data_IF_504783260969
#
_entry.id   IF_504783260969
#
_cell.length_a   1.000
_cell.length_b   1.000
_cell.length_c   1.000
_cell.angle_alpha   90.00
_cell.angle_beta   90.00
_cell.angle_gamma   90.00
#
_symmetry.space_group_name_H-M   'P 1'
#
loop_
_entity.id
_entity.type
_entity.pdbx_description
1 polymer ?
#
# COMPACT_ATOMS: atom_id res chain seq x y z
N UNK A 1 0.54 -7.57 -43.22
CA UNK A 1 0.36 -7.32 -41.56
C UNK A 1 1.91 -6.84 -40.96
N UNK A 2 1.68 -5.71 -40.93
CA UNK A 2 2.62 -5.10 -40.34
C UNK A 2 2.04 -4.62 -39.01
N UNK A 3 2.20 -5.88 -37.75
CA UNK A 3 1.68 -4.98 -36.53
C UNK A 3 2.55 -5.99 -35.92
N UNK A 4 3.36 -5.82 -34.73
CA UNK A 4 4.72 -5.86 -33.95
C UNK A 4 5.53 -6.33 -34.64
N UNK A 5 6.64 -5.26 -34.36
CA UNK A 5 7.38 -4.72 -33.78
C UNK A 5 7.43 -5.12 -32.40
N UNK A 6 8.31 -5.90 -31.67
CA UNK A 6 7.97 -6.70 -30.41
C UNK A 6 8.49 -5.70 -29.29
N UNK A 7 6.88 -5.89 -28.17
CA UNK A 7 6.63 -4.54 -27.43
C UNK A 7 7.92 -4.57 -26.55
N UNK A 8 9.06 -5.27 -26.63
CA UNK A 8 10.51 -4.85 -26.13
C UNK A 8 11.54 -4.00 -26.52
N UNK A 9 11.03 -3.53 -28.01
CA UNK A 9 11.82 -2.39 -28.59
C UNK A 9 11.18 -0.81 -28.62
N UNK A 10 10.51 -0.93 -27.69
CA UNK A 10 10.19 0.84 -27.39
C UNK A 10 11.04 1.24 -26.71
N UNK A 11 11.78 2.46 -27.05
CA UNK A 11 13.87 2.93 -26.74
C UNK A 11 13.06 2.35 -25.35
N UNK A 12 13.49 1.83 -24.31
CA UNK A 12 13.59 2.36 -23.07
C UNK A 12 14.69 3.03 -23.30
N UNK A 13 14.82 3.98 -21.63
CA UNK A 13 15.78 4.82 -21.51
C UNK A 13 16.48 3.73 -20.73
N UNK A 14 17.92 4.09 -21.17
CA UNK A 14 18.96 3.09 -20.15
C UNK A 14 18.27 3.46 -18.89
N UNK A 15 17.91 2.72 -18.02
CA UNK A 15 17.32 2.53 -16.86
C UNK A 15 18.40 1.38 -15.93
N UNK A 16 19.31 2.62 -15.52
CA UNK A 16 20.66 2.00 -14.76
C UNK A 16 20.44 1.02 -13.99
N UNK A 17 20.51 -0.14 -14.37
CA UNK A 17 20.21 -1.40 -13.76
C UNK A 17 21.65 -1.74 -12.39
N UNK A 18 22.28 -0.48 -12.18
CA UNK A 18 23.21 -0.73 -11.43
C UNK A 18 22.40 -0.27 -10.02
N UNK A 19 22.40 -1.32 -8.81
CA UNK A 19 21.46 -1.25 -7.55
C UNK A 19 22.56 -0.54 -6.72
N UNK A 20 23.54 0.40 -7.44
CA UNK A 20 24.63 0.67 -5.99
C UNK A 20 23.87 2.07 -5.44
N UNK A 21 24.20 1.62 -4.44
CA UNK A 21 23.04 2.77 -3.19
C UNK A 21 24.64 3.92 -3.44
N UNK A 22 25.82 3.57 -3.77
CA UNK A 22 26.92 4.98 -3.37
C UNK A 22 26.19 5.50 -4.72
N UNK A 23 26.11 4.99 -5.61
CA UNK A 23 25.69 6.22 -7.00
C UNK A 23 24.18 7.15 -6.58
N UNK A 24 22.96 6.45 -5.93
CA UNK A 24 22.33 7.14 -5.42
C UNK A 24 22.57 8.09 -4.47
N UNK A 25 23.44 7.48 -3.03
CA UNK A 25 24.15 8.64 -2.68
C UNK A 25 24.84 9.87 -2.91
N UNK A 26 25.47 9.48 -4.42
CA UNK A 26 25.88 10.68 -5.03
C UNK A 26 24.85 11.48 -5.39
N UNK A 27 24.01 11.51 -5.26
CA UNK A 27 22.65 12.96 -5.64
C UNK A 27 21.74 12.82 -4.17
N UNK A 28 22.29 12.74 -3.23
CA UNK A 28 21.45 13.01 -2.04
C UNK A 28 21.26 14.39 -2.29
N UNK A 29 22.99 15.35 -1.85
CA UNK A 29 23.64 16.41 -1.83
C UNK A 29 22.49 17.42 -2.62
N UNK A 30 22.03 17.11 -3.72
CA UNK A 30 21.62 18.18 -4.85
C UNK A 30 19.94 17.79 -4.45
N UNK A 31 19.34 16.48 -3.88
CA UNK A 31 18.06 16.27 -3.26
C UNK A 31 17.75 17.27 -2.20
N UNK A 32 18.46 16.89 -1.32
CA UNK A 32 18.21 17.66 -0.08
C UNK A 32 18.39 19.27 -0.40
N UNK A 33 19.58 19.59 -1.07
CA UNK A 33 19.31 21.03 -1.40
C UNK A 33 17.84 21.23 -1.79
N UNK A 34 17.25 20.63 -3.17
CA UNK A 34 16.48 20.90 -3.60
C UNK A 34 15.13 20.85 -2.97
N UNK A 35 14.76 20.09 -1.92
CA UNK A 35 13.75 19.63 -0.83
C UNK A 35 14.19 21.14 0.40
N UNK A 36 15.37 21.69 0.71
CA UNK A 36 15.45 22.63 1.33
C UNK A 36 14.82 23.90 1.08
N UNK A 37 15.26 24.16 -0.33
CA UNK A 37 15.14 25.10 -1.29
C UNK A 37 13.38 25.62 -1.28
N UNK A 38 12.91 24.03 -1.32
CA UNK A 38 11.78 24.12 -1.61
C UNK A 38 10.35 23.79 -0.31
N UNK A 39 11.76 24.16 0.44
CA UNK A 39 10.92 24.10 2.46
C UNK A 39 10.73 23.16 2.97
N UNK A 40 11.37 22.08 2.41
CA UNK A 40 10.92 20.89 3.41
C UNK A 40 12.34 21.17 4.95
N UNK A 41 11.32 21.01 6.29
CA UNK A 41 12.14 21.27 7.10
C UNK A 41 12.83 19.47 8.10
N UNK A 42 14.16 19.51 7.45
CA UNK A 42 14.73 18.14 8.26
C UNK A 42 15.72 18.37 9.35
N UNK A 43 15.88 19.58 9.73
CA UNK A 43 16.92 19.85 10.67
C UNK A 43 17.12 18.65 12.21
N UNK A 44 18.02 18.18 12.36
CA UNK A 44 18.37 17.17 12.83
C UNK A 44 18.43 15.29 11.98
N UNK A 45 18.07 15.32 10.79
CA UNK A 45 18.26 14.07 9.80
C UNK A 45 18.98 14.40 8.85
N UNK A 46 19.57 13.51 8.34
CA UNK A 46 20.08 13.24 7.02
C UNK A 46 19.97 11.90 6.31
N UNK A 47 20.27 12.34 5.02
CA UNK A 47 19.86 11.06 4.26
C UNK A 47 21.11 10.07 4.45
N UNK A 48 21.02 8.64 4.71
CA UNK A 48 22.70 8.07 4.70
C UNK A 48 21.97 6.44 4.40
N UNK A 49 23.16 5.57 3.95
CA UNK A 49 22.84 4.19 3.58
C UNK A 49 22.61 2.91 5.21
N UNK A 50 22.19 2.15 5.18
CA UNK A 50 21.99 1.61 6.34
C UNK A 50 21.77 -0.10 5.60
N UNK A 51 22.66 -0.73 6.47
CA UNK A 51 23.01 -2.27 5.92
C UNK A 51 21.35 -3.53 6.05
N UNK A 52 20.89 -3.61 5.23
CA UNK A 52 19.72 -4.31 4.94
C UNK A 52 18.23 -3.68 4.77
N UNK A 53 18.70 -2.32 5.05
CA UNK A 53 17.53 -1.41 4.10
C UNK A 53 17.87 -0.70 2.83
N UNK A 54 19.39 0.15 2.70
CA UNK A 54 19.59 1.05 1.72
C UNK A 54 19.47 2.49 2.35
N UNK A 55 18.92 3.31 1.11
CA UNK A 55 19.13 4.50 1.94
C UNK A 55 18.03 4.80 3.28
N UNK A 56 17.89 5.28 4.00
CA UNK A 56 17.37 6.06 5.76
C UNK A 56 17.80 7.02 6.19
N UNK A 57 16.90 7.52 6.82
CA UNK A 57 16.66 8.90 7.76
C UNK A 57 17.77 8.24 8.75
N UNK A 58 19.16 9.23 8.94
CA UNK A 58 19.61 9.19 10.04
C UNK A 58 19.62 10.39 10.91
N UNK A 59 19.78 10.23 12.33
CA UNK A 59 19.51 11.38 13.43
C UNK A 59 20.94 11.98 13.60
N UNK A 60 21.48 13.38 13.10
CA UNK A 60 22.52 14.22 13.12
C UNK A 60 23.00 14.70 14.79
N UNK A 61 21.57 14.65 15.68
CA UNK A 61 21.32 15.07 16.93
C UNK A 61 20.57 13.79 17.19
N UNK A 62 20.83 13.92 19.06
CA UNK A 62 19.44 13.10 19.47
C UNK A 62 18.18 14.02 19.27
N UNK A 63 17.10 13.14 19.17
CA UNK A 63 16.04 13.41 18.72
C UNK A 63 14.96 13.19 20.09
N UNK A 64 14.44 13.96 20.79
CA UNK A 64 13.02 13.46 21.97
C UNK A 64 12.15 12.80 21.30
N UNK A 65 11.69 12.34 21.73
CA UNK A 65 10.10 11.74 21.28
C UNK A 65 9.25 12.58 21.46
N UNK A 66 7.88 12.69 19.92
CA UNK A 66 7.24 13.86 20.29
C UNK A 66 7.49 15.12 19.75
N UNK A 67 8.93 14.73 19.47
CA UNK A 67 9.10 16.29 18.89
C UNK A 67 9.25 16.32 16.92
N UNK A 68 8.81 17.45 16.50
CA UNK A 68 8.83 17.81 15.46
C UNK A 68 10.12 17.39 14.80
N UNK A 69 10.30 16.40 14.20
CA UNK A 69 11.67 16.42 13.17
C UNK A 69 11.41 16.70 11.67
N UNK A 70 10.56 16.56 11.16
CA UNK A 70 9.97 16.31 9.41
C UNK A 70 8.82 17.50 9.20
N UNK A 71 9.41 18.13 8.06
CA UNK A 71 8.04 18.55 7.66
C UNK A 71 8.16 18.76 6.04
N UNK A 72 6.95 18.28 4.90
CA UNK A 72 7.54 18.65 3.89
C UNK A 72 5.86 19.38 3.16
N UNK A 73 6.18 20.49 2.76
CA UNK A 73 5.22 21.46 2.15
C UNK A 73 4.55 20.81 1.28
N UNK A 74 3.12 20.92 1.00
CA UNK A 74 2.32 20.43 -0.21
C UNK A 74 3.06 20.25 -1.71
N UNK A 75 3.62 21.86 -1.85
CA UNK A 75 3.80 22.13 -3.16
C UNK A 75 5.15 21.22 -3.96
N UNK A 76 5.60 20.32 -2.55
CA UNK A 76 6.37 19.36 -3.57
C UNK A 76 5.88 17.93 -3.23
N UNK A 77 4.71 17.58 -2.48
CA UNK A 77 4.55 16.38 -2.19
C UNK A 77 3.93 16.34 -3.93
N UNK A 78 4.29 15.10 -4.59
CA UNK A 78 4.06 14.74 -5.96
C UNK A 78 2.87 13.48 -5.78
N UNK A 79 1.61 14.42 -6.38
CA UNK A 79 0.16 13.69 -6.24
C UNK A 79 -0.08 13.80 -7.95
N UNK A 80 -1.57 13.12 -7.94
CA UNK A 80 -2.23 13.52 -9.50
C UNK A 80 -2.83 14.61 -9.81
N UNK A 81 -2.59 15.56 -8.95
CA UNK A 81 -2.97 16.84 -8.90
C UNK A 81 -1.58 17.63 -8.97
N UNK A 82 -0.51 17.14 -9.12
CA UNK A 82 0.92 17.75 -9.24
C UNK A 82 0.42 18.06 -10.65
N UNK A 83 1.11 19.26 -11.25
CA UNK A 83 0.42 20.05 -12.53
C UNK A 83 1.45 19.12 -13.74
N UNK A 84 0.66 17.86 -14.23
CA UNK A 84 1.37 17.52 -15.10
C UNK A 84 -0.30 17.62 -16.22
N UNK A 85 -0.07 18.81 -16.87
CA UNK A 85 -0.51 19.09 -18.20
C UNK A 85 -0.62 17.75 -19.58
N UNK A 86 -0.18 16.94 -18.83
CA UNK A 86 0.17 15.24 -19.98
C UNK A 86 -0.77 14.54 -18.95
N UNK A 87 -2.11 14.84 -18.61
CA UNK A 87 -3.30 13.43 -18.67
C UNK A 87 -3.46 12.74 -19.64
N UNK A 88 -2.79 11.50 -19.81
CA UNK A 88 -2.37 10.58 -21.37
C UNK A 88 -4.26 9.98 -21.72
N UNK A 89 -4.81 9.88 -20.45
CA UNK A 89 -6.64 9.28 -20.69
C UNK A 89 -7.69 10.28 -20.79
N UNK A 90 -7.11 11.75 -20.53
CA UNK A 90 -8.11 12.48 -20.33
C UNK A 90 -8.88 12.76 -18.95
N UNK A 91 -9.82 12.88 -18.72
CA UNK A 91 -10.85 12.58 -18.00
C UNK A 91 -11.16 11.11 -17.42
N UNK A 92 -11.10 10.16 -17.86
CA UNK A 92 -11.31 8.88 -17.17
C UNK A 92 -10.75 8.72 -15.95
N UNK A 93 -12.00 8.17 -15.33
CA UNK A 93 -12.06 7.51 -13.98
C UNK A 93 -11.33 6.38 -13.98
N UNK A 94 -9.69 6.65 -13.14
CA UNK A 94 -9.15 5.27 -12.63
C UNK A 94 -8.59 5.99 -11.16
N UNK A 95 -8.04 4.90 -10.41
CA UNK A 95 -7.88 5.23 -9.29
C UNK A 95 -6.67 5.86 -9.03
N UNK A 96 -6.24 6.95 -8.21
CA UNK A 96 -5.50 7.93 -7.97
C UNK A 96 -4.34 6.80 -7.88
N UNK A 97 -3.79 6.04 -7.10
CA UNK A 97 -2.59 5.12 -7.34
C UNK A 97 -1.81 5.23 -8.78
N UNK A 98 -2.94 4.42 -10.09
CA UNK A 98 -2.60 4.14 -11.02
C UNK A 98 -2.17 5.65 -11.80
N UNK A 99 -2.65 6.63 -11.41
CA UNK A 99 -2.42 8.39 -12.31
C UNK A 99 -1.30 8.69 -11.60
N UNK A 100 -0.86 8.39 -10.20
CA UNK A 100 0.33 8.75 -9.82
C UNK A 100 1.47 7.98 -10.18
N UNK A 101 1.03 6.75 -10.73
CA UNK A 101 2.39 5.74 -11.72
C UNK A 101 2.11 6.64 -12.86
N UNK A 102 1.47 6.67 -13.45
CA UNK A 102 1.37 7.68 -14.94
C UNK A 102 2.50 8.81 -14.63
N UNK A 103 1.77 9.70 -13.80
CA UNK A 103 2.42 11.09 -13.79
C UNK A 103 3.85 10.73 -13.34
N UNK A 104 4.52 9.50 -13.04
CA UNK A 104 5.97 9.28 -12.47
C UNK A 104 6.42 8.75 -13.61
N UNK A 105 5.80 7.98 -14.47
CA UNK A 105 6.85 7.88 -15.76
C UNK A 105 6.88 9.08 -16.75
N UNK A 106 5.94 9.83 -16.68
CA UNK A 106 6.22 11.32 -17.50
C UNK A 106 7.48 12.04 -16.97
N UNK A 107 7.20 12.08 -15.75
CA UNK A 107 8.03 13.02 -15.19
C UNK A 107 9.30 12.44 -15.31
N UNK A 108 9.71 11.02 -14.99
CA UNK A 108 10.90 10.38 -15.52
C UNK A 108 11.28 10.58 -16.67
N UNK A 109 10.73 10.60 -17.98
CA UNK A 109 10.67 10.31 -18.98
C UNK A 109 10.92 11.74 -19.54
N UNK A 110 10.82 13.06 -18.79
CA UNK A 110 10.52 14.78 -18.87
C UNK A 110 12.17 15.06 -18.25
N UNK A 111 13.18 14.09 -17.66
CA UNK A 111 14.01 14.41 -17.29
C UNK A 111 14.73 15.63 -17.05
N UNK A 112 15.37 15.99 -17.70
CA UNK A 112 16.17 17.35 -17.04
C UNK A 112 14.64 18.80 -16.63
N UNK A 113 13.73 18.12 -17.32
CA UNK A 113 12.83 19.41 -17.88
C UNK A 113 11.49 19.11 -16.89
N UNK A 114 12.42 18.11 -15.40
CA UNK A 114 11.22 17.75 -14.48
C UNK A 114 11.62 18.53 -13.29
N UNK A 115 10.21 19.00 -12.54
CA UNK A 115 10.81 19.51 -11.24
C UNK A 115 11.35 18.95 -10.31
N UNK A 116 10.75 17.54 -10.31
CA UNK A 116 10.92 16.33 -9.37
C UNK A 116 12.09 15.71 -9.40
N UNK A 117 12.80 16.06 -10.63
CA UNK A 117 14.40 15.23 -10.98
C UNK A 117 15.06 14.93 -9.80
N UNK A 118 15.55 16.01 -8.97
CA UNK A 118 16.24 15.65 -7.61
C UNK A 118 15.80 14.59 -6.78
N UNK A 119 14.17 14.42 -6.63
CA UNK A 119 13.72 13.60 -6.06
C UNK A 119 13.57 11.73 -7.16
N UNK A 120 13.53 12.38 -8.32
CA UNK A 120 13.23 10.76 -9.03
C UNK A 120 14.41 10.17 -8.97
N UNK A 121 15.93 10.79 -8.91
CA UNK A 121 17.16 10.83 -9.16
C UNK A 121 17.98 9.44 -7.70
N UNK A 122 17.34 10.40 -6.92
CA UNK A 122 17.47 9.31 -5.52
C UNK A 122 16.52 8.22 -5.45
N UNK A 123 15.44 7.73 -5.86
CA UNK A 123 14.57 6.96 -5.81
C UNK A 123 15.42 5.17 -6.50
N UNK A 124 14.86 4.28 -5.53
CA UNK A 124 15.75 3.03 -5.99
C UNK A 124 15.48 2.89 -7.89
N UNK A 125 16.71 2.48 -8.16
CA UNK A 125 16.53 1.80 -9.79
C UNK A 125 15.63 0.53 -9.90
N UNK A 126 15.40 0.11 -8.45
CA UNK A 126 14.75 -1.56 -8.62
C UNK A 126 14.66 -1.88 -7.17
N UNK A 127 13.18 -2.59 -7.30
CA UNK A 127 12.53 -3.28 -6.36
C UNK A 127 12.38 -4.68 -5.67
N UNK A 128 12.13 -4.91 -4.56
CA UNK A 128 12.03 -6.39 -4.21
C UNK A 128 10.64 -6.74 -3.98
N UNK A 129 9.85 -6.37 -4.73
CA UNK A 129 8.46 -6.52 -4.84
C UNK A 129 8.33 -7.62 -5.80
N UNK A 130 6.86 -8.05 -5.70
CA UNK A 130 6.63 -9.96 -6.58
C UNK A 130 6.85 -9.19 -7.90
N UNK A 131 7.30 -8.75 -8.29
CA UNK A 131 7.03 -8.11 -10.08
C UNK A 131 8.42 -8.12 -9.85
N UNK A 132 9.35 -7.95 -9.56
CA UNK A 132 10.35 -8.57 -10.03
C UNK A 132 11.08 -9.75 -9.30
N UNK A 133 10.47 -10.80 -8.59
CA UNK A 133 10.39 -12.61 -8.68
C UNK A 133 11.03 -12.90 -9.42
N UNK A 134 11.70 -13.54 -9.84
CA UNK A 134 12.01 -14.98 -10.96
C UNK A 134 11.09 -15.73 -10.77
N UNK A 135 10.55 -16.94 -11.61
CA UNK A 135 9.85 -17.96 -11.62
C UNK A 135 10.16 -19.04 -10.28
N UNK A 136 11.17 -19.09 -9.93
CA UNK A 136 11.82 -20.30 -8.62
C UNK A 136 11.12 -18.86 -7.23
N UNK A 137 11.64 -18.15 -7.43
CA UNK A 137 11.24 -17.40 -6.14
C UNK A 137 9.69 -17.55 -6.06
N UNK A 138 8.71 -16.90 -7.09
CA UNK A 138 7.79 -17.23 -7.12
C UNK A 138 6.76 -18.46 -6.65
N UNK A 139 7.65 -19.77 -6.99
CA UNK A 139 7.26 -21.06 -6.83
C UNK A 139 7.60 -21.46 -5.23
N UNK A 140 8.30 -20.30 -4.64
CA UNK A 140 8.22 -20.53 -3.05
C UNK A 140 7.21 -20.00 -2.43
N UNK A 141 6.60 -19.73 -2.82
CA UNK A 141 5.17 -18.58 -2.31
C UNK A 141 3.62 -19.66 -2.10
N UNK A 142 4.13 -20.76 -3.16
CA UNK A 142 3.11 -22.18 -3.50
C UNK A 142 2.98 -22.33 -1.73
N UNK A 143 1.38 -22.37 -1.81
CA UNK A 143 0.63 -23.06 -0.01
C UNK A 143 0.68 -21.95 1.27
N UNK A 144 1.07 -20.71 0.48
CA UNK A 144 1.41 -19.40 1.56
C UNK A 144 0.15 -18.70 1.39
N UNK A 145 -0.03 -17.77 2.18
CA UNK A 145 -1.16 -17.13 1.95
C UNK A 145 -0.60 -15.90 0.91
N UNK A 146 0.47 -15.33 0.86
CA UNK A 146 0.90 -14.56 -0.43
C UNK A 146 0.78 -14.60 -1.83
N UNK A 147 0.78 -16.44 -1.98
CA UNK A 147 0.94 -17.54 -3.49
C UNK A 147 0.27 -16.31 -4.30
N UNK A 148 -1.68 -16.25 -3.71
CA UNK A 148 -2.63 -15.99 -4.95
C UNK A 148 -2.66 -14.23 -5.11
N UNK A 149 -2.42 -13.54 -4.18
CA UNK A 149 -2.16 -12.08 -4.14
C UNK A 149 -1.24 -11.68 -4.91
N UNK A 150 0.25 -12.29 -5.01
CA UNK A 150 1.46 -11.90 -5.28
C UNK A 150 1.00 -12.53 -7.27
N UNK A 151 0.59 -13.26 -7.27
CA UNK A 151 -0.19 -13.63 -8.63
C UNK A 151 -0.69 -12.96 -9.62
N UNK A 152 -1.87 -12.45 -8.65
CA UNK A 152 -3.30 -11.56 -8.91
C UNK A 152 -2.20 -10.08 -9.25
N UNK A 153 -1.33 -9.54 -8.50
CA UNK A 153 -0.83 -8.37 -8.53
C UNK A 153 0.39 -8.42 -9.94
N UNK A 154 0.84 -9.45 -10.20
CA UNK A 154 1.83 -9.75 -11.14
C UNK A 154 0.99 -9.16 -12.67
N UNK A 155 -0.31 -10.21 -12.84
CA UNK A 155 -1.64 -10.45 -13.62
C UNK A 155 -1.88 -9.17 -13.87
N UNK A 156 -2.39 -8.39 -13.08
CA UNK A 156 -3.07 -6.98 -13.21
C UNK A 156 -2.28 -6.28 -13.69
N UNK A 157 -1.21 -5.62 -12.95
CA UNK A 157 -0.04 -5.13 -13.31
C UNK A 157 0.17 -4.75 -15.45
N UNK A 158 0.76 -6.26 -15.46
CA UNK A 158 0.79 -6.55 -16.99
C UNK A 158 -0.47 -6.16 -17.91
N UNK A 159 -1.92 -6.69 -16.97
CA UNK A 159 -2.77 -6.34 -18.06
C UNK A 159 -2.75 -4.37 -18.17
N UNK A 160 -2.69 -4.02 -17.06
CA UNK A 160 -2.64 -2.09 -17.48
C UNK A 160 -1.52 -2.01 -18.25
N UNK A 161 -0.29 -2.11 -18.12
CA UNK A 161 0.41 -1.82 -18.76
C UNK A 161 0.30 -2.21 -20.46
N UNK A 162 -0.20 -3.68 -20.85
CA UNK A 162 -1.34 -3.59 -21.98
C UNK A 162 -2.27 -2.75 -22.77
N UNK A 163 -2.82 -2.95 -21.39
CA UNK A 163 -3.72 -1.52 -21.67
C UNK A 163 -3.36 0.10 -22.18
N UNK A 164 -2.56 0.74 -20.89
CA UNK A 164 -1.79 1.67 -21.28
C UNK A 164 -1.01 1.68 -23.06
N UNK A 165 -0.08 0.73 -23.21
CA UNK A 165 0.42 0.22 -24.28
C UNK A 165 -0.44 0.54 -25.78
N UNK A 166 -1.43 -0.34 -25.51
CA UNK A 166 -2.92 -0.68 -26.68
C UNK A 166 -3.53 0.76 -26.49
N UNK A 167 -3.54 2.22 -25.60
CA UNK A 167 -4.40 3.27 -25.51
C UNK A 167 -2.92 4.44 -26.90
N UNK A 168 -1.70 4.08 -26.52
CA UNK A 168 -0.63 5.08 -26.68
C UNK A 168 -0.68 4.65 -28.08
N UNK A 169 -0.84 3.53 -27.97
CA UNK A 169 -0.15 3.05 -29.81
C UNK A 169 -1.21 3.19 -30.79
N UNK A 170 -2.59 2.59 -30.65
CA UNK A 170 -3.16 1.81 -31.01
C UNK A 170 -4.62 3.25 -31.87
N UNK A 171 -4.86 3.77 -30.58
CA UNK A 171 -5.99 4.69 -30.53
C UNK A 171 -5.45 6.12 -31.52
N UNK A 172 -4.11 6.47 -31.64
CA UNK A 172 -3.87 7.16 -32.73
C UNK A 172 -4.19 7.20 -34.20
N UNK A 173 -4.96 6.47 -34.71
CA UNK A 173 -5.00 6.39 -35.85
C UNK A 173 -6.58 7.17 -36.10
N UNK A 174 -6.62 7.77 -37.00
CA UNK A 174 -7.48 8.45 -37.88
C UNK A 174 -9.22 7.97 -37.65
N UNK A 175 -9.60 7.66 -36.97
CA UNK A 175 -11.13 7.19 -37.21
C UNK A 175 -12.36 8.72 -36.79
N UNK A 176 -12.70 8.59 -38.42
CA UNK A 176 -13.98 9.51 -38.36
C UNK A 176 -14.84 10.09 -37.52
N UNK A 177 -14.51 10.05 -36.32
CA UNK A 177 -15.81 10.78 -35.21
C UNK A 177 -15.43 11.37 -33.73
N UNK A 178 -16.29 11.50 -33.19
CA UNK A 178 -16.00 12.47 -32.18
C UNK A 178 -15.40 12.00 -30.96
N UNK A 179 -14.34 10.82 -30.88
CA UNK A 179 -14.12 10.57 -29.65
C UNK A 179 -13.01 11.27 -29.24
N UNK A 180 -12.53 11.46 -27.96
CA UNK A 180 -11.39 12.30 -28.03
C UNK A 180 -10.26 11.72 -27.70
N UNK A 181 -9.41 11.83 -29.04
CA UNK A 181 -7.98 11.29 -29.13
C UNK A 181 -7.36 11.20 -28.06
N UNK A 182 -6.32 10.09 -28.05
CA UNK A 182 -5.50 10.12 -27.17
C UNK A 182 -4.39 11.34 -28.77
N UNK A 183 -4.07 12.57 -28.07
CA UNK A 183 -3.67 13.89 -28.62
C UNK A 183 -2.22 13.68 -29.46
N UNK A 184 -1.37 14.39 -29.76
CA UNK A 184 0.15 14.67 -29.43
C UNK A 184 1.11 14.01 -28.26
N UNK A 185 -0.07 13.42 -27.67
CA UNK A 185 1.21 12.59 -26.31
C UNK A 185 0.42 11.59 -26.25
N UNK A 186 0.35 10.67 -26.88
CA UNK A 186 0.28 9.85 -27.19
C UNK A 186 1.54 9.20 -27.60
N UNK A 187 1.90 9.92 -28.97
CA UNK A 187 3.64 9.81 -29.44
C UNK A 187 4.63 9.88 -28.37
N UNK A 188 4.31 10.85 -27.56
CA UNK A 188 5.31 11.29 -26.14
C UNK A 188 5.68 9.98 -25.77
N UNK A 189 5.04 9.28 -25.50
CA UNK A 189 5.32 8.22 -24.70
C UNK A 189 5.73 6.51 -25.49
N UNK A 190 5.04 6.43 -26.45
CA UNK A 190 5.50 5.88 -27.50
C UNK A 190 7.64 6.08 -28.50
N UNK A 191 7.64 7.56 -28.13
CA UNK A 191 8.57 7.47 -29.09
C UNK A 191 10.27 8.10 -27.73
N UNK A 192 9.61 8.10 -26.61
CA UNK A 192 10.46 8.45 -25.57
C UNK A 192 10.44 7.49 -24.64
N UNK A 193 9.77 5.95 -24.83
CA UNK A 193 10.05 4.67 -23.95
C UNK A 193 8.87 4.18 -22.78
N UNK A 194 8.13 4.27 -23.18
CA UNK A 194 7.09 3.13 -22.27
C UNK A 194 7.85 2.04 -22.71
N UNK A 195 8.12 1.60 -22.04
CA UNK A 195 8.88 -0.12 -22.03
C UNK A 195 7.86 -0.42 -20.59
N UNK A 196 7.72 -2.01 -20.62
CA UNK A 196 7.25 -2.82 -18.71
C UNK A 196 8.24 -2.26 -18.06
N UNK A 197 9.33 -2.11 -18.35
CA UNK A 197 10.53 -1.77 -17.09
C UNK A 197 10.22 -0.83 -16.63
N UNK A 198 9.99 0.31 -17.34
CA UNK A 198 9.48 1.82 -16.81
C UNK A 198 8.63 1.67 -15.87
N UNK A 199 7.40 0.77 -16.59
CA UNK A 199 6.03 1.23 -16.46
C UNK A 199 6.07 0.26 -14.68
N UNK A 200 6.81 -1.08 -14.47
CA UNK A 200 6.88 -2.21 -13.25
C UNK A 200 7.74 -1.00 -12.32
N UNK A 201 9.11 -0.15 -12.64
CA UNK A 201 9.47 0.85 -11.54
C UNK A 201 8.29 1.73 -11.13
N UNK A 202 7.96 2.18 -12.05
CA UNK A 202 6.47 3.07 -11.65
C UNK A 202 5.91 3.04 -10.38
N UNK A 203 5.25 1.79 -10.97
CA UNK A 203 3.84 0.98 -10.08
C UNK A 203 4.42 0.33 -8.58
N UNK A 204 6.02 -0.02 -8.59
CA UNK A 204 6.79 -0.44 -7.59
C UNK A 204 7.00 0.70 -7.23
N UNK A 205 7.82 1.60 -7.42
CA UNK A 205 7.91 3.13 -6.68
C UNK A 205 6.21 3.71 -5.60
N UNK A 206 5.20 3.82 -6.52
CA UNK A 206 4.04 4.08 -6.04
C UNK A 206 3.81 3.16 -5.00
N UNK A 207 3.73 1.70 -5.33
CA UNK A 207 3.17 0.96 -4.39
C UNK A 207 3.89 1.02 -2.85
N UNK A 208 5.17 1.05 -3.39
CA UNK A 208 6.07 0.82 -1.78
C UNK A 208 6.00 2.42 -1.06
N UNK A 209 5.79 3.35 -1.51
CA UNK A 209 6.03 4.70 -1.51
C UNK A 209 5.13 5.62 -1.40
N UNK A 210 3.86 4.86 -1.66
CA UNK A 210 2.43 5.91 -1.74
C UNK A 210 1.50 6.28 -0.75
N UNK A 211 1.23 7.63 -0.12
CA UNK A 211 0.03 8.12 0.80
C UNK A 211 -0.82 8.74 0.00
N UNK A 212 -2.00 8.29 1.35
CA UNK A 212 -3.18 9.44 0.98
C UNK A 212 -3.10 10.71 1.43
N UNK A 213 -3.22 12.01 0.91
CA UNK A 213 -3.54 13.70 0.90
C UNK A 213 -4.28 14.07 0.90
N UNK A 214 -4.88 15.30 1.30
CA UNK A 214 -6.13 15.99 0.91
C UNK A 214 -5.83 16.73 -0.64
N UNK A 215 -6.92 16.29 -1.15
CA UNK A 215 -7.26 16.95 -2.88
C UNK A 215 -7.05 18.50 -2.55
N UNK A 216 -6.61 19.44 -3.30
CA UNK A 216 -6.40 20.62 -3.42
C UNK A 216 -7.78 21.61 -4.30
N UNK A 217 -7.87 20.83 -5.02
CA UNK A 217 -8.72 20.73 -6.10
C UNK A 217 -10.48 20.53 -6.20
N UNK A 218 -11.04 19.96 -4.63
CA UNK A 218 -12.02 19.88 -4.33
C UNK A 218 -12.55 20.74 -3.55
N UNK A 219 -13.89 21.71 -3.91
CA UNK A 219 -14.47 22.46 -3.37
C UNK A 219 -15.80 22.08 -1.64
N UNK A 220 -16.08 21.22 -1.83
CA UNK A 220 -16.72 20.67 -0.57
C UNK A 220 -16.11 19.96 0.95
N UNK A 221 -16.42 21.35 1.74
CA UNK A 221 -16.13 21.14 2.91
C UNK A 221 -16.40 20.03 3.73
N UNK A 222 -17.70 19.33 2.99
CA UNK A 222 -18.43 18.34 4.27
C UNK A 222 -17.05 17.11 4.69
N UNK A 223 -16.37 16.47 3.27
CA UNK A 223 -15.37 15.31 3.33
C UNK A 223 -14.33 15.71 2.27
N UNK A 224 -13.21 15.56 2.98
CA UNK A 224 -11.88 15.69 2.31
C UNK A 224 -11.58 13.96 1.49
N UNK A 225 -11.45 14.68 -0.06
CA UNK A 225 -11.00 13.75 -0.66
C UNK A 225 -9.43 13.73 -0.80
N UNK A 226 -9.22 12.26 -0.34
CA UNK A 226 -7.85 11.79 -0.36
C UNK A 226 -7.46 11.38 -1.76
N UNK A 227 -6.34 11.50 -1.93
CA UNK A 227 -5.28 11.23 -3.74
C UNK A 227 -4.54 10.36 -2.87
N UNK A 228 -3.73 10.01 -3.62
CA UNK A 228 -2.76 9.29 -3.63
C UNK A 228 -1.39 10.26 -4.34
N UNK A 229 -0.32 10.14 -3.66
CA UNK A 229 0.54 11.09 -3.63
C UNK A 229 1.84 10.17 -2.94
N UNK A 230 3.24 10.64 -3.73
CA UNK A 230 4.54 10.48 -2.78
C UNK A 230 4.95 11.84 -2.10
N UNK A 231 5.52 11.78 -1.09
CA UNK A 231 6.31 12.72 -0.68
C UNK A 231 7.61 12.53 0.26
N UNK A 232 8.41 13.75 -0.32
CA UNK A 232 9.91 13.47 -0.96
C UNK A 232 10.59 13.79 0.56
N UNK A 233 11.36 13.01 0.65
CA UNK A 233 12.68 13.06 1.96
C UNK A 233 11.54 12.28 2.74
N UNK A 234 10.64 12.51 3.26
CA UNK A 234 9.52 11.49 4.50
C UNK A 234 9.32 10.24 4.23
N UNK A 235 9.25 10.05 2.80
CA UNK A 235 9.20 8.55 2.30
C UNK A 235 10.79 8.07 2.43
N UNK A 236 11.54 8.23 2.29
CA UNK A 236 13.31 7.97 3.05
C UNK A 236 13.38 6.74 3.93
N UNK A 237 12.19 7.39 4.77
CA UNK A 237 12.24 7.06 6.28
C UNK A 237 11.67 5.31 6.04
N UNK A 238 12.45 4.60 6.98
CA UNK A 238 12.08 2.95 7.06
C UNK A 238 11.50 2.63 7.92
N UNK A 239 10.76 1.50 7.82
CA UNK A 239 9.81 1.21 8.85
C UNK A 239 10.47 -0.13 9.49
N UNK A 240 9.29 0.67 10.94
CA UNK A 240 9.33 0.05 12.05
C UNK A 240 8.44 -0.33 13.05
N UNK A 241 8.06 -0.96 13.30
CA UNK A 241 6.98 -1.30 14.71
C UNK A 241 6.47 -0.15 15.28
N UNK A 242 5.53 0.50 15.55
CA UNK A 242 5.06 1.50 16.55
C UNK A 242 3.80 2.36 16.82
N UNK A 243 3.91 2.81 16.00
CA UNK A 243 2.54 4.40 15.91
C UNK A 243 2.91 5.32 14.56
N UNK A 244 1.43 5.70 13.98
CA UNK A 244 1.18 6.57 12.82
C UNK A 244 2.17 7.87 13.86
N UNK A 245 2.73 8.48 13.27
CA UNK A 245 3.13 10.05 13.98
C UNK A 245 3.20 11.48 12.77
N UNK A 246 2.60 10.82 11.56
CA UNK A 246 2.98 11.67 10.24
C UNK A 246 1.60 12.01 9.69
N UNK A 247 1.12 13.15 9.94
CA UNK A 247 -0.31 13.89 9.23
C UNK A 247 -0.16 15.03 8.90
N UNK A 248 -1.06 15.47 8.05
CA UNK A 248 -1.16 16.30 6.93
C UNK A 248 -1.64 17.52 7.85
N UNK A 249 -1.01 18.79 7.81
CA UNK A 249 -1.52 19.91 8.76
C UNK A 249 -2.16 20.96 7.65
N UNK A 250 -3.59 21.01 7.92
CA UNK A 250 -4.35 21.57 7.09
C UNK A 250 -4.07 23.43 7.14
N UNK A 251 -3.53 23.50 8.38
CA UNK A 251 -3.39 25.39 7.74
C UNK A 251 -2.16 25.70 7.73
N UNK A 252 -1.06 24.98 7.94
CA UNK A 252 -0.13 25.09 6.99
C UNK A 252 -0.15 24.53 5.60
N UNK A 253 -0.43 23.67 5.51
CA UNK A 253 -0.87 22.96 4.23
C UNK A 253 0.57 21.92 3.47
N UNK A 254 1.21 21.07 4.68
CA UNK A 254 2.44 20.16 4.74
C UNK A 254 2.05 18.94 5.95
N UNK A 255 2.71 17.89 5.18
CA UNK A 255 2.73 16.86 6.07
C UNK A 255 3.80 17.00 7.46
N UNK A 256 3.69 16.80 8.72
CA UNK A 256 4.17 16.89 9.93
C UNK A 256 4.47 15.50 9.96
N UNK A 257 5.58 15.41 10.57
CA UNK A 257 6.30 14.10 11.65
C UNK A 257 7.02 14.28 12.45
N UNK A 258 6.33 13.95 13.50
CA UNK A 258 6.79 13.63 15.04
C UNK A 258 7.89 12.48 15.63
N UNK A 259 8.89 12.26 15.76
CA UNK A 259 9.41 11.12 16.56
C UNK A 259 8.66 10.35 17.22
N UNK A 260 8.19 9.33 16.59
CA UNK A 260 7.91 8.40 17.48
C UNK A 260 8.26 7.36 18.70
N UNK A 261 9.39 7.63 19.17
CA UNK A 261 10.70 7.23 20.40
C UNK A 261 11.26 8.34 20.61
N UNK A 262 12.19 8.34 21.64
CA UNK A 262 13.59 8.81 20.97
C UNK A 262 14.60 8.16 20.71
N UNK A 263 15.62 9.51 19.71
CA UNK A 263 16.54 8.45 18.79
C UNK A 263 17.95 9.05 19.00
N UNK A 264 19.15 8.02 19.27
CA UNK A 264 20.43 9.12 19.05
C UNK A 264 20.99 9.47 18.12
N UNK A 265 22.25 10.18 18.32
CA UNK A 265 22.67 10.72 16.84
C UNK A 265 23.44 9.92 16.62
N UNK A 266 23.71 9.48 15.35
CA UNK A 266 24.10 8.53 14.71
C UNK A 266 22.62 7.19 13.85
N UNK A 267 21.85 7.19 15.09
CA UNK A 267 21.21 6.45 14.92
C UNK A 267 20.01 6.46 13.63
N UNK A 268 19.70 5.25 13.44
CA UNK A 268 18.27 5.66 11.92
C UNK A 268 17.06 5.79 12.56
N UNK A 269 16.72 7.14 11.90
CA UNK A 269 15.12 7.14 12.18
C UNK A 269 14.17 6.39 11.71
N UNK A 270 13.48 6.06 12.59
CA UNK A 270 12.03 4.81 11.78
C UNK A 270 10.57 5.44 12.02
N UNK A 271 9.73 5.34 10.62
CA UNK A 271 8.48 5.33 10.37
C UNK A 271 7.62 4.08 10.79
N UNK A 272 6.47 4.12 11.36
CA UNK A 272 5.63 3.56 11.32
C UNK A 272 4.95 3.47 10.17
N UNK A 273 4.64 2.24 8.85
CA UNK A 273 3.95 2.02 7.93
C UNK A 273 2.43 1.72 8.11
N UNK A 274 2.02 1.52 9.18
CA UNK A 274 0.77 1.25 9.48
C UNK A 274 0.80 -0.38 9.88
N UNK A 275 -0.75 -1.48 10.36
CA UNK A 275 -1.02 -2.50 10.49
C UNK A 275 -1.22 -3.33 9.50
N UNK A 276 0.50 -3.47 8.74
CA UNK A 276 0.54 -4.42 7.58
C UNK A 276 0.56 -5.91 8.00
N UNK A 277 0.25 -6.90 7.18
CA UNK A 277 0.98 -7.84 7.52
C UNK A 277 2.15 -8.31 6.54
N UNK A 278 2.59 -9.44 7.23
CA UNK A 278 4.22 -9.82 6.35
C UNK A 278 3.69 -10.30 4.58
N UNK A 279 2.52 -10.53 4.75
CA UNK A 279 1.93 -11.11 3.29
C UNK A 279 1.09 -9.31 2.44
N UNK A 280 1.17 -8.24 3.51
CA UNK A 280 0.58 -7.02 2.21
C UNK A 280 2.26 -6.20 2.02
N UNK A 281 3.34 -6.85 3.42
CA UNK A 281 4.64 -5.92 3.38
C UNK A 281 5.19 -6.58 2.11
N UNK A 282 5.39 -8.27 2.12
CA UNK A 282 6.15 -8.67 0.81
C UNK A 282 5.58 -8.10 -0.64
N UNK A 283 4.03 -8.28 -0.69
CA UNK A 283 3.83 -8.09 -2.10
C UNK A 283 3.49 -6.73 -2.20
N UNK A 284 3.24 -5.66 -1.62
CA UNK A 284 3.80 -4.54 -1.57
C UNK A 284 4.75 -3.57 -1.12
N UNK A 285 5.16 -3.88 -0.41
CA UNK A 285 6.26 -3.25 -0.06
C UNK A 285 8.28 -3.58 -0.21
N UNK A 286 7.66 -5.16 -0.72
CA UNK A 286 9.07 -5.63 -0.91
C UNK A 286 9.73 -6.28 -0.23
N UNK A 287 9.00 -5.89 1.50
CA UNK A 287 9.99 -6.55 2.27
C UNK A 287 9.07 -7.34 3.17
N UNK A 288 9.83 -8.10 4.00
CA UNK A 288 9.16 -9.18 5.44
C UNK A 288 9.77 -8.39 6.85
N UNK A 289 9.15 -8.43 7.74
CA UNK A 289 9.21 -8.14 9.10
C UNK A 289 9.26 -9.04 10.31
N UNK A 290 10.29 -9.54 10.89
CA UNK A 290 10.38 -10.77 11.64
C UNK A 290 9.70 -10.72 12.75
N UNK A 291 9.35 -9.27 13.13
CA UNK A 291 9.03 -8.97 14.35
C UNK A 291 7.80 -8.29 14.38
N UNK A 292 7.06 -8.27 13.06
CA UNK A 292 5.59 -7.83 13.04
C UNK A 292 4.60 -8.61 14.02
N UNK A 293 4.42 -7.83 15.10
CA UNK A 293 3.47 -8.23 16.17
C UNK A 293 1.71 -7.81 15.19
N UNK A 294 1.77 -7.39 14.12
CA UNK A 294 0.25 -6.83 14.05
C UNK A 294 0.62 -7.78 12.20
N UNK A 295 1.07 -8.93 12.08
CA UNK A 295 1.10 -10.01 11.30
C UNK A 295 -0.42 -10.67 11.53
N UNK A 296 -0.78 -11.36 10.55
CA UNK A 296 -2.35 -11.51 10.26
C UNK A 296 -2.49 -12.69 8.57
N UNK A 297 -2.98 -14.02 8.69
CA UNK A 297 -3.42 -14.59 7.75
C UNK A 297 -5.22 -14.50 7.93
N UNK A 298 -5.49 -14.22 6.47
CA UNK A 298 -7.21 -14.44 6.50
C UNK A 298 -7.46 -15.11 6.51
N UNK A 299 -8.45 -16.40 6.79
CA UNK A 299 -8.93 -17.53 6.19
C UNK A 299 -10.68 -16.85 6.44
N UNK A 300 -10.95 -17.72 4.91
CA UNK A 300 -12.86 -17.37 4.45
C UNK A 300 -13.19 -18.08 4.98
N UNK A 301 -14.41 -17.45 6.27
CA UNK A 301 -15.50 -18.48 6.35
C UNK A 301 -16.87 -17.94 6.00
N UNK A 302 -18.13 -18.78 6.05
CA UNK A 302 -19.47 -18.32 5.31
C UNK A 302 -20.25 -19.26 5.83
N UNK A 303 -21.30 -18.57 6.01
CA UNK A 303 -22.76 -19.64 6.61
C UNK A 303 -23.33 -20.55 5.27
N UNK A 304 -23.47 -21.80 5.55
CA UNK A 304 -24.07 -22.82 4.70
C UNK A 304 -25.53 -21.76 3.87
N UNK A 305 -25.62 -21.90 2.92
CA UNK A 305 -26.74 -21.90 2.44
C UNK A 305 -27.86 -22.73 2.54
N UNK A 306 -27.79 -23.78 3.26
CA UNK A 306 -28.61 -24.96 3.56
C UNK A 306 -28.76 -24.99 5.18
N UNK A 307 -28.34 -24.18 5.80
CA UNK A 307 -28.39 -24.26 6.75
C UNK A 307 -29.61 -23.57 7.58
N UNK A 308 -30.59 -24.23 8.11
CA UNK A 308 -31.99 -24.17 8.60
C UNK A 308 -32.04 -22.73 9.45
N UNK A 309 -31.03 -22.47 9.91
CA UNK A 309 -30.54 -21.36 11.05
C UNK A 309 -29.87 -19.98 10.79
N UNK A 310 -29.43 -20.37 9.02
CA UNK A 310 -29.01 -19.24 8.66
C UNK A 310 -29.25 -17.48 8.48
N UNK A 311 -30.70 -17.72 8.33
CA UNK A 311 -31.19 -15.97 8.70
C UNK A 311 -31.15 -15.46 10.50
N UNK A 312 -31.04 -16.62 11.62
CA UNK A 312 -30.61 -16.39 12.63
C UNK A 312 -29.36 -15.70 12.68
N UNK A 313 -28.39 -16.47 12.13
CA UNK A 313 -26.96 -16.51 12.22
C UNK A 313 -26.71 -15.13 11.33
N UNK A 314 -27.22 -14.61 10.32
CA UNK A 314 -27.28 -13.58 9.84
C UNK A 314 -27.66 -12.40 10.06
N UNK A 315 -28.57 -12.57 11.09
CA UNK A 315 -28.85 -10.94 11.99
C UNK A 315 -28.09 -10.44 13.03
N UNK A 316 -27.46 -11.40 13.59
CA UNK A 316 -26.23 -11.65 15.18
C UNK A 316 -24.88 -11.04 14.03
N UNK A 317 -25.05 -11.48 13.21
CA UNK A 317 -23.55 -11.08 12.09
C UNK A 317 -23.52 -10.00 11.76
N UNK A 318 -24.68 -9.66 10.98
CA UNK A 318 -24.85 -8.06 10.55
C UNK A 318 -24.50 -7.11 11.77
N UNK A 319 -25.50 -7.06 12.66
CA UNK A 319 -25.42 -6.37 13.90
C UNK A 319 -24.14 -6.26 14.35
N UNK A 320 -23.09 -6.94 14.13
CA UNK A 320 -21.63 -7.31 14.65
C UNK A 320 -20.79 -6.47 13.68
N UNK A 321 -21.79 -5.98 11.91
CA UNK A 321 -21.07 -5.44 10.67
C UNK A 321 -19.76 -7.14 10.30
N UNK A 322 -20.45 -7.80 10.45
CA UNK A 322 -19.75 -8.98 9.76
C UNK A 322 -20.74 -9.80 8.93
N UNK A 323 -19.99 -9.84 7.55
CA UNK A 323 -20.41 -10.44 6.17
C UNK A 323 -20.79 -11.63 6.53
N UNK A 324 -21.78 -12.08 5.83
CA UNK A 324 -22.17 -13.75 5.40
C UNK A 324 -21.23 -14.76 4.91
N UNK A 325 -20.52 -13.69 3.98
CA UNK A 325 -18.70 -14.33 3.79
C UNK A 325 -17.99 -13.59 3.90
N UNK A 326 -17.15 -13.74 4.46
CA UNK A 326 -16.16 -12.74 5.64
C UNK A 326 -14.51 -13.18 5.53
N UNK A 327 -13.75 -13.02 5.08
CA UNK A 327 -12.21 -12.89 5.27
C UNK A 327 -11.68 -12.59 6.51
N UNK A 328 -11.68 -13.48 7.82
CA UNK A 328 -11.32 -12.97 8.97
C UNK A 328 -10.18 -13.71 9.13
N UNK A 329 -9.44 -12.75 10.26
CA UNK A 329 -7.80 -12.76 10.68
C UNK A 329 -7.69 -13.84 11.36
N UNK A 330 -6.47 -15.07 11.20
CA UNK A 330 -5.76 -15.56 13.17
C UNK A 330 -4.71 -14.54 12.49
N UNK A 331 -4.62 -14.72 14.47
CA UNK A 331 -3.63 -13.67 14.49
C UNK A 331 -2.11 -14.17 15.05
N UNK A 332 -0.91 -13.87 15.49
CA UNK A 332 0.03 -14.12 16.19
C UNK A 332 -0.32 -14.38 17.62
N UNK A 333 0.23 -15.27 18.43
CA UNK A 333 0.34 -15.28 19.62
C UNK A 333 0.73 -14.20 20.32
N UNK A 334 -0.40 -13.40 21.43
CA UNK A 334 -0.76 -14.43 22.45
C UNK A 334 -2.25 -14.25 22.02
N UNK A 335 -2.73 -13.33 20.85
CA UNK A 335 -4.22 -13.17 20.75
C UNK A 335 -4.73 -14.40 20.00
N UNK A 336 -3.85 -14.88 19.18
CA UNK A 336 -4.38 -15.98 17.64
C UNK A 336 -5.65 -15.79 17.09
N UNK A 337 -6.51 -14.99 17.48
CA UNK A 337 -7.50 -14.48 16.21
C UNK A 337 -8.16 -13.62 16.80
N UNK A 338 -8.67 -13.00 15.41
CA UNK A 338 -9.32 -11.63 15.69
C UNK A 338 -10.95 -11.92 16.61
N UNK A 339 -11.24 -10.44 17.33
CA UNK A 339 -12.56 -10.35 17.54
C UNK A 339 -13.60 -11.34 16.48
N UNK A 340 -13.39 -10.32 15.25
CA UNK A 340 -14.99 -10.60 14.50
C UNK A 340 -14.47 -12.24 14.37
N UNK A 341 -13.66 -12.82 14.17
CA UNK A 341 -13.44 -14.48 13.90
C UNK A 341 -13.80 -15.35 14.93
N UNK A 342 -13.40 -14.94 16.19
CA UNK A 342 -14.10 -15.67 17.67
C UNK A 342 -15.89 -15.26 17.60
N UNK A 343 -16.25 -13.61 17.28
CA UNK A 343 -17.83 -14.17 17.31
C UNK A 343 -18.82 -14.77 16.21
N UNK A 344 -17.72 -14.57 15.28
CA UNK A 344 -18.17 -15.74 13.63
C UNK A 344 -18.38 -17.07 14.18
N UNK A 345 -17.43 -17.66 14.76
CA UNK A 345 -17.34 -18.98 15.62
C UNK A 345 -18.47 -19.08 16.30
N UNK A 346 -18.44 -18.37 16.93
CA UNK A 346 -19.73 -18.38 18.37
C UNK A 346 -20.86 -18.29 17.58
N UNK A 347 -21.62 -17.66 16.66
CA UNK A 347 -22.55 -17.06 15.93
C UNK A 347 -22.32 -18.53 15.18
N UNK A 348 -21.72 -19.44 14.68
CA UNK A 348 -21.72 -20.33 14.01
C UNK A 348 -22.45 -22.17 14.16
N UNK A 349 -21.79 -21.68 15.73
CA UNK A 349 -21.76 -22.83 16.72
C UNK A 349 -23.15 -22.61 17.41
N UNK A 350 -23.98 -21.94 17.54
CA UNK A 350 -25.23 -21.83 18.79
C UNK A 350 -26.19 -22.49 18.14
N UNK A 351 -26.77 -23.28 19.48
CA UNK A 351 -27.92 -23.80 18.76
C UNK A 351 -29.42 -22.52 18.49
N UNK A 352 -30.62 -23.29 18.12
CA UNK A 352 -31.31 -22.76 18.16
C UNK A 352 -32.19 -21.94 19.07
N UNK A 353 -32.24 -22.52 20.24
CA UNK A 353 -32.10 -21.71 21.45
C UNK A 353 -31.21 -20.92 22.15
N UNK A 354 -30.56 -20.60 22.11
CA UNK A 354 -29.02 -19.75 21.94
C UNK A 354 -29.41 -18.69 20.95
N UNK A 355 -29.28 -18.88 19.39
CA UNK A 355 -29.81 -17.98 18.70
C UNK A 355 -31.22 -16.65 19.34
N UNK A 356 -32.18 -17.71 19.55
CA UNK A 356 -33.13 -17.32 19.95
C UNK A 356 -33.26 -16.34 21.11
N UNK A 357 -31.95 -16.90 22.13
CA UNK A 357 -31.79 -15.66 23.34
C UNK A 357 -30.70 -14.75 22.75
N UNK A 358 -30.17 -14.76 21.55
CA UNK A 358 -29.29 -13.65 21.27
C UNK A 358 -29.85 -12.74 19.93
N UNK A 359 -30.90 -13.41 19.55
CA UNK A 359 -32.09 -12.32 18.67
C UNK A 359 -33.13 -11.81 19.28
N UNK A 360 -33.28 -11.89 21.11
CA UNK A 360 -34.13 -11.11 21.44
C UNK A 360 -33.66 -10.17 22.42
N UNK A 361 -32.49 -9.90 21.82
CA UNK A 361 -31.69 -8.39 22.28
C UNK A 361 -30.34 -8.00 21.38
N UNK A 362 -30.41 -7.76 20.87
CA UNK A 362 -29.25 -7.78 19.52
C UNK A 362 -28.54 -6.89 19.97
N UNK A 363 -28.90 -5.68 21.04
CA UNK A 363 -27.61 -4.77 21.55
C UNK A 363 -27.01 -5.14 22.20
N UNK A 364 -27.05 -6.75 22.79
CA UNK A 364 -25.74 -7.22 23.52
C UNK A 364 -24.94 -8.17 22.95
N UNK A 365 -25.34 -8.28 21.35
CA UNK A 365 -24.49 -9.30 20.44
C UNK A 365 -23.35 -8.73 20.11
N UNK A 366 -22.58 -7.22 20.83
CA UNK A 366 -21.40 -6.73 20.90
C UNK A 366 -20.36 -7.87 21.53
N UNK A 367 -21.29 -8.08 23.23
CA UNK A 367 -20.67 -9.00 23.83
C UNK A 367 -19.94 -10.03 23.17
N UNK A 368 -20.30 -10.69 22.06
CA UNK A 368 -19.77 -12.09 21.56
C UNK A 368 -18.19 -11.75 20.80
N UNK A 369 -17.72 -10.47 20.77
CA UNK A 369 -16.43 -9.87 20.37
C UNK A 369 -15.44 -9.97 21.09
N UNK A 370 -15.79 -10.21 22.42
CA UNK A 370 -15.11 -10.50 23.45
C UNK A 370 -14.92 -11.67 24.37
N UNK A 371 -12.99 -12.26 24.39
CA UNK A 371 -13.40 -13.41 25.28
C UNK A 371 -13.87 -14.17 26.55
N UNK A 372 -13.94 -12.82 27.51
CA UNK A 372 -14.78 -13.06 28.48
C UNK A 372 -15.87 -12.95 28.32
N UNK A 373 -16.82 -13.28 27.02
CA UNK A 373 -17.98 -13.06 27.29
C UNK A 373 -18.80 -14.70 27.91
N UNK A 374 -19.42 -14.77 28.64
CA UNK A 374 -19.78 -15.88 29.42
C UNK A 374 -21.04 -16.24 28.72
N UNK A 375 -20.50 -17.43 27.94
CA UNK A 375 -21.47 -18.41 27.00
C UNK A 375 -21.49 -20.14 28.11
N UNK A 376 -22.56 -20.55 27.78
CA UNK A 376 -22.18 -22.16 28.38
C UNK A 376 -20.79 -22.70 27.79
N UNK A 377 -20.06 -23.77 29.12
CA UNK A 377 -19.30 -24.41 28.81
C UNK A 377 -18.83 -25.54 27.88
N UNK A 378 -20.01 -26.19 26.60
CA UNK A 378 -20.01 -26.73 25.95
C UNK A 378 -19.57 -26.07 24.94
N UNK A 379 -20.08 -24.95 24.46
CA UNK A 379 -19.94 -24.31 23.77
C UNK A 379 -18.90 -23.04 23.50
N UNK A 380 -17.80 -23.04 24.24
CA UNK A 380 -16.51 -22.19 24.20
C UNK A 380 -15.70 -23.67 24.30
N UNK A 381 -16.31 -24.97 24.62
CA UNK A 381 -15.04 -26.04 24.38
C UNK A 381 -15.37 -26.38 22.94
N UNK A 382 -16.52 -26.34 22.28
CA UNK A 382 -16.77 -26.49 20.75
C UNK A 382 -16.03 -25.64 19.97
N UNK A 383 -16.13 -24.29 20.20
CA UNK A 383 -15.69 -23.14 19.85
C UNK A 383 -14.12 -23.19 19.72
N UNK A 384 -13.09 -23.25 21.45
CA UNK A 384 -12.10 -23.94 21.46
C UNK A 384 -11.29 -24.91 20.74
N UNK A 385 -11.89 -25.65 20.38
CA UNK A 385 -11.60 -27.07 19.52
C UNK A 385 -11.85 -26.88 18.03
N UNK A 386 -12.93 -25.97 17.67
CA UNK A 386 -13.30 -25.91 15.54
C UNK A 386 -11.87 -24.52 15.76
N UNK A 387 -11.24 -23.58 16.25
CA UNK A 387 -10.41 -22.37 16.56
C UNK A 387 -8.95 -23.14 16.55
N UNK A 388 -8.68 -24.23 17.35
CA UNK A 388 -7.60 -24.79 17.65
C UNK A 388 -6.98 -24.23 18.58
N UNK A 389 -7.62 -23.26 20.10
CA UNK A 389 -7.12 -22.91 20.96
C UNK A 389 -7.28 -23.70 21.89
N UNK A 390 -7.72 -24.89 21.86
CA UNK A 390 -7.82 -25.69 23.23
C UNK A 390 -7.21 -26.80 22.46
N UNK A 391 -5.86 -27.37 22.93
CA UNK A 391 -5.33 -28.42 23.07
C UNK A 391 -6.29 -29.63 23.33
N UNK A 392 -6.51 -30.56 22.16
CA UNK A 392 -7.16 -32.08 22.16
C UNK A 392 -7.22 -32.56 23.73
N UNK A 393 -7.85 -32.39 24.60
CA UNK A 393 -7.47 -33.21 26.11
C UNK A 393 -7.22 -34.43 26.17
N UNK A 394 -6.98 -35.32 24.66
CA UNK A 394 -6.75 -36.62 24.79
C UNK A 394 -5.84 -36.83 23.59
N UNK A 395 -4.96 -35.71 22.98
CA UNK A 395 -3.23 -35.68 22.10
C UNK A 395 -2.38 -35.47 22.87
#
# INVERSE_FOLDING_TARGET
>A
MILEEPLSQAVCPQINDSPDDQTRLAKVEAFSAWAKDGGVHSEGLEIAIFPGYQLGLRATRPLAKDELVLSVPRKLIFSEESNSDCRLFGKMTQATHLNLAYDLVIEKIRGEFSEWRPYIDVLPAKYSTVLYFTTKQMELLRGTAAASLALRQCRVIAKQYAFLYRYAHTMTEPSTGNRSHPGERGLFFTQHGLCYELYRWAVSTVMTRQNLVPSEKQESEDTPKLISALIPYWDMANHRPGKITSFYAAVPRQLECTAQEAVDAGEQFFIYYGDRSNTDLLVHNGFVDDNNLKDYVNIRVGLSLTDALAAKRASILDKLNIRYTAELRVLPAPDFISKELLAFVRVFKMSAEQLDHWCSDLERAGDLLHIDCALETDHETQTGIHIGIIGDPAA
#
